data_IF_871043169216
#
_entry.id   IF_871043169216
#
_cell.length_a   1.000
_cell.length_b   1.000
_cell.length_c   1.000
_cell.angle_alpha   90.00
_cell.angle_beta   90.00
_cell.angle_gamma   90.00
#
_symmetry.space_group_name_H-M   'P 1'
#
loop_
_entity.id
_entity.type
_entity.pdbx_description
1 polymer ?
#
# COMPACT_ATOMS: atom_id res chain seq x y z
N UNK A 1 40.03 -22.72 32.66
CA UNK A 1 38.05 -21.75 32.80
C UNK A 1 38.27 -20.62 32.01
N UNK A 2 37.97 -19.44 31.24
CA UNK A 2 36.79 -20.37 30.63
C UNK A 2 36.57 -19.28 29.42
N UNK A 3 36.42 -19.61 28.16
CA UNK A 3 36.25 -18.48 26.87
C UNK A 3 34.92 -17.67 26.78
N UNK A 4 35.39 -17.02 26.01
CA UNK A 4 34.63 -15.65 25.39
C UNK A 4 33.87 -14.25 25.88
N UNK A 5 33.87 -13.42 25.13
CA UNK A 5 33.18 -13.06 23.75
C UNK A 5 34.35 -11.73 23.57
N UNK A 6 34.60 -12.72 22.20
CA UNK A 6 34.90 -11.61 21.38
C UNK A 6 33.43 -10.71 20.14
N UNK A 7 33.65 -9.53 20.24
CA UNK A 7 32.79 -9.12 18.74
C UNK A 7 31.01 -8.62 19.47
N UNK A 8 30.87 -7.26 19.57
CA UNK A 8 29.90 -6.57 19.83
C UNK A 8 30.30 -5.45 18.83
N UNK A 9 30.52 -4.82 17.82
CA UNK A 9 31.49 -3.93 16.91
C UNK A 9 31.03 -4.33 15.56
N UNK A 10 30.32 -5.64 14.91
CA UNK A 10 30.01 -5.30 13.75
C UNK A 10 29.26 -6.00 13.53
N UNK A 11 27.73 -6.14 14.26
CA UNK A 11 26.58 -6.66 14.20
C UNK A 11 24.90 -5.88 14.18
N UNK A 12 25.02 -4.75 14.14
CA UNK A 12 24.29 -3.60 14.30
C UNK A 12 24.17 -3.25 12.99
N UNK A 13 25.15 -2.78 12.30
CA UNK A 13 25.24 -1.86 11.10
C UNK A 13 25.07 -2.78 9.49
N UNK A 14 24.62 -3.96 9.66
CA UNK A 14 24.14 -5.27 8.95
C UNK A 14 22.86 -6.05 9.00
N UNK A 15 21.69 -5.47 10.18
CA UNK A 15 20.73 -5.89 10.04
C UNK A 15 19.46 -4.65 9.26
N UNK A 16 20.29 -3.86 8.57
CA UNK A 16 19.26 -2.78 7.66
C UNK A 16 19.39 -3.74 5.84
N UNK A 17 20.06 -4.80 6.05
CA UNK A 17 19.52 -5.63 4.52
C UNK A 17 18.23 -6.16 4.77
N UNK A 18 17.42 -5.01 3.71
CA UNK A 18 16.96 -5.31 2.63
C UNK A 18 16.71 -6.78 2.17
N UNK A 19 15.63 -7.57 3.04
CA UNK A 19 15.11 -8.77 2.90
C UNK A 19 13.93 -8.82 1.66
N UNK A 20 14.43 -7.50 1.06
CA UNK A 20 13.33 -7.56 -0.32
C UNK A 20 13.84 -8.41 -1.57
N UNK A 21 15.08 -8.85 -2.14
CA UNK A 21 15.90 -9.57 -2.69
C UNK A 21 15.19 -11.15 -2.42
N UNK A 22 13.88 -11.48 -2.94
CA UNK A 22 13.79 -12.94 -3.40
C UNK A 22 12.74 -12.99 -4.06
N UNK A 23 12.58 -13.18 -5.19
CA UNK A 23 11.75 -13.02 -6.22
C UNK A 23 12.06 -12.64 -7.93
N UNK A 24 13.09 -13.05 -8.29
CA UNK A 24 13.78 -13.25 -9.48
C UNK A 24 12.43 -14.65 -10.14
N UNK A 25 11.85 -14.05 -10.18
CA UNK A 25 10.74 -14.43 -11.92
C UNK A 25 11.04 -13.34 -13.05
N UNK A 26 12.11 -13.72 -13.61
CA UNK A 26 12.74 -13.49 -14.82
C UNK A 26 11.96 -13.64 -15.84
N UNK A 27 10.72 -13.83 -15.95
CA UNK A 27 10.14 -14.19 -17.11
C UNK A 27 9.18 -12.32 -17.63
N UNK A 28 9.73 -11.87 -18.53
CA UNK A 28 9.09 -10.64 -19.41
C UNK A 28 8.14 -10.02 -18.63
N UNK A 29 7.84 -9.61 -17.38
CA UNK A 29 7.55 -9.31 -16.39
C UNK A 29 6.53 -7.65 -17.35
N UNK A 30 5.73 -8.29 -17.84
CA UNK A 30 5.17 -6.59 -18.80
C UNK A 30 4.63 -5.48 -17.35
N UNK A 31 5.72 -4.59 -18.04
CA UNK A 31 5.49 -3.83 -17.39
C UNK A 31 3.75 -2.65 -17.87
N UNK A 32 3.53 -1.88 -16.61
CA UNK A 32 2.26 -1.44 -16.58
C UNK A 32 2.13 0.22 -17.42
N UNK A 33 1.27 0.22 -18.57
CA UNK A 33 1.50 1.02 -19.38
C UNK A 33 1.80 2.11 -18.80
N UNK A 34 1.24 2.65 -17.72
CA UNK A 34 1.53 4.09 -17.18
C UNK A 34 3.50 4.12 -16.62
N UNK A 35 4.11 3.14 -16.49
CA UNK A 35 5.73 2.84 -15.86
C UNK A 35 5.73 2.64 -17.17
N UNK A 36 5.92 2.00 -18.03
CA UNK A 36 6.36 1.89 -19.33
C UNK A 36 6.24 3.68 -20.25
N UNK A 37 5.09 4.21 -19.96
CA UNK A 37 5.30 5.10 -20.51
C UNK A 37 6.23 6.85 -19.73
N UNK A 38 6.54 6.50 -18.50
CA UNK A 38 7.68 7.28 -17.44
C UNK A 38 8.70 6.66 -17.49
N UNK A 39 9.24 5.21 -18.35
CA UNK A 39 10.58 4.81 -18.09
C UNK A 39 10.79 5.16 -19.68
N UNK A 40 10.12 5.03 -20.80
CA UNK A 40 10.09 5.55 -22.08
C UNK A 40 9.99 7.33 -22.05
N UNK A 41 9.39 8.12 -21.44
CA UNK A 41 9.45 9.31 -21.33
C UNK A 41 11.00 10.29 -20.50
N UNK A 42 11.52 9.08 -19.61
CA UNK A 42 12.28 9.53 -18.54
C UNK A 42 13.52 8.97 -19.01
N UNK A 43 14.03 8.21 -19.85
CA UNK A 43 14.85 7.25 -19.89
C UNK A 43 15.10 6.62 -18.91
N UNK A 44 14.51 6.41 -17.97
CA UNK A 44 14.73 5.22 -16.98
C UNK A 44 15.47 4.07 -16.83
N UNK A 45 17.01 3.88 -16.32
CA UNK A 45 17.31 2.77 -15.82
C UNK A 45 16.55 1.43 -15.55
N UNK A 46 17.04 0.44 -15.70
CA UNK A 46 16.48 -1.19 -15.53
C UNK A 46 16.05 -1.13 -13.87
N UNK A 47 16.95 -0.77 -13.56
CA UNK A 47 17.11 -0.30 -11.21
C UNK A 47 15.52 -0.22 -11.40
N UNK A 48 15.65 1.85 -12.12
CA UNK A 48 14.86 2.86 -11.84
C UNK A 48 13.51 2.25 -12.22
N UNK A 49 13.17 1.47 -13.34
CA UNK A 49 11.95 0.79 -13.76
C UNK A 49 11.33 0.18 -12.93
N UNK A 50 12.16 -0.69 -12.60
CA UNK A 50 11.75 -2.42 -11.62
C UNK A 50 11.30 -1.31 -10.28
N UNK A 51 12.00 -0.04 -9.79
CA UNK A 51 11.67 0.30 -8.60
C UNK A 51 10.21 1.04 -8.91
N UNK A 52 10.45 2.13 -9.66
CA UNK A 52 8.90 2.16 -10.38
C UNK A 52 7.45 1.87 -10.33
N UNK A 53 7.70 0.40 -10.98
CA UNK A 53 6.66 -1.08 -11.12
C UNK A 53 6.45 -1.38 -10.05
N UNK A 54 7.73 -1.33 -8.67
CA UNK A 54 7.42 -1.55 -7.55
C UNK A 54 6.44 -0.94 -6.68
N UNK A 55 6.68 0.37 -6.84
CA UNK A 55 5.75 1.55 -5.95
C UNK A 55 4.24 1.92 -6.40
N UNK A 56 4.25 1.67 -7.76
CA UNK A 56 2.88 0.93 -8.90
C UNK A 56 2.47 0.23 -8.28
N UNK A 57 3.06 -0.83 -7.82
CA UNK A 57 1.86 -2.54 -7.84
C UNK A 57 1.70 -2.14 -5.95
N UNK A 58 2.11 -1.59 -5.07
CA UNK A 58 2.10 -1.40 -3.81
C UNK A 58 0.90 -0.36 -3.99
N UNK A 59 0.87 0.72 -4.85
CA UNK A 59 -0.05 2.08 -4.28
C UNK A 59 -1.58 1.29 -5.43
N UNK A 60 -1.14 1.15 -6.02
CA UNK A 60 -2.52 -0.40 -6.88
C UNK A 60 -3.27 -1.19 -5.65
N UNK A 61 -2.06 -2.05 -5.35
CA UNK A 61 -2.58 -3.04 -4.16
C UNK A 61 -3.52 -2.00 -2.73
N UNK A 62 -2.81 -1.20 -2.29
CA UNK A 62 -3.61 -0.09 -0.96
C UNK A 62 -4.33 0.79 -1.51
N UNK A 63 -4.25 1.28 -2.78
CA UNK A 63 -6.31 1.88 -3.50
C UNK A 63 -7.27 0.83 -3.00
N UNK A 64 -7.40 -0.60 -4.17
CA UNK A 64 -8.27 -1.32 -3.93
C UNK A 64 -8.81 -1.46 -2.14
N UNK A 65 -7.70 -1.73 -1.52
CA UNK A 65 -8.29 -2.29 0.16
C UNK A 65 -8.82 -1.06 0.73
N UNK A 66 -8.40 -0.05 0.39
CA UNK A 66 -8.74 1.94 0.69
C UNK A 66 -10.38 2.07 -0.42
N UNK A 67 -10.87 1.24 -1.17
CA UNK A 67 -11.87 1.59 -1.86
C UNK A 67 -12.89 0.29 -1.51
N UNK A 68 -12.15 -0.90 -0.85
CA UNK A 68 -12.97 -1.81 0.01
C UNK A 68 -13.35 -1.72 1.28
N UNK A 69 -12.68 -0.59 1.60
CA UNK A 69 -13.13 0.02 3.12
C UNK A 69 -14.36 1.00 3.32
N UNK A 70 -14.27 1.24 2.38
CA UNK A 70 -14.87 3.07 1.88
C UNK A 70 -16.09 1.99 1.37
N UNK A 71 -16.24 0.88 0.49
CA UNK A 71 -17.52 0.46 0.11
C UNK A 71 -18.42 -0.26 1.31
N UNK A 72 -17.32 -0.94 2.18
CA UNK A 72 -17.85 -1.48 3.30
C UNK A 72 -18.38 -0.44 4.90
N UNK A 73 -17.93 0.69 4.71
CA UNK A 73 -18.18 1.57 5.55
C UNK A 73 -19.96 2.18 4.58
N UNK A 74 -19.52 2.93 3.60
CA UNK A 74 -20.86 2.79 3.03
C UNK A 74 -22.26 1.90 2.65
N UNK A 75 -21.95 0.75 2.79
CA UNK A 75 -22.79 -0.36 3.12
C UNK A 75 -23.50 -0.31 4.69
N UNK A 76 -22.59 -0.18 5.86
CA UNK A 76 -22.61 -0.23 7.11
C UNK A 76 -23.34 1.09 7.23
N UNK A 77 -22.90 2.16 6.77
CA UNK A 77 -23.67 3.30 6.96
C UNK A 77 -25.25 3.17 6.35
N UNK A 78 -25.75 2.89 4.87
CA UNK A 78 -26.65 2.27 4.79
C UNK A 78 -27.80 1.81 5.55
N UNK A 79 -26.84 0.61 6.08
CA UNK A 79 -27.85 -0.47 6.40
C UNK A 79 -27.93 -0.35 7.84
N UNK A 80 -27.58 0.81 8.56
CA UNK A 80 -27.39 1.71 10.32
C UNK A 80 -29.01 2.87 9.35
N UNK A 81 -28.89 3.83 8.35
CA UNK A 81 -29.97 4.27 7.87
C UNK A 81 -31.01 3.49 7.11
N UNK A 82 -31.30 2.45 7.09
CA UNK A 82 -32.59 1.60 6.80
C UNK A 82 -33.15 1.22 7.79
N UNK A 83 -32.56 0.51 9.17
CA UNK A 83 -33.02 0.45 10.44
C UNK A 83 -33.17 1.43 11.33
N UNK A 84 -32.32 2.51 10.95
CA UNK A 84 -32.49 3.71 11.93
C UNK A 84 -34.49 4.08 12.26
N UNK A 85 -34.84 4.41 13.20
CA UNK A 85 -35.63 5.47 13.62
C UNK A 85 -36.07 6.71 13.10
N UNK A 86 -37.26 6.86 12.87
CA UNK A 86 -37.21 8.59 11.77
C UNK A 86 -36.41 9.86 12.60
N UNK A 87 -36.13 9.28 14.22
CA UNK A 87 -35.24 10.65 14.62
C UNK A 87 -33.87 10.52 14.13
N UNK A 88 -33.87 9.21 14.40
CA UNK A 88 -32.14 8.99 14.24
C UNK A 88 -31.60 9.46 12.45
N UNK A 89 -32.39 9.06 11.85
CA UNK A 89 -32.19 9.51 10.45
C UNK A 89 -32.33 11.06 10.32
N UNK A 90 -32.89 11.83 11.06
CA UNK A 90 -32.61 13.09 11.05
C UNK A 90 -31.38 13.65 11.67
N UNK A 91 -30.98 13.09 12.23
CA UNK A 91 -29.35 12.99 12.97
C UNK A 91 -28.22 12.86 12.24
N UNK A 92 -28.67 11.89 10.98
CA UNK A 92 -27.68 11.43 10.17
C UNK A 92 -27.87 12.48 9.07
N UNK A 93 -28.81 13.07 8.45
CA UNK A 93 -28.75 13.89 7.46
C UNK A 93 -27.98 14.96 7.81
N UNK A 94 -27.96 15.44 8.74
CA UNK A 94 -27.32 16.89 9.69
C UNK A 94 -25.87 16.78 9.41
N UNK A 95 -25.26 15.50 10.25
CA UNK A 95 -23.77 14.94 9.90
C UNK A 95 -23.52 15.05 9.00
N UNK A 96 -24.42 14.48 7.74
CA UNK A 96 -23.56 14.21 6.30
C UNK A 96 -23.40 15.77 5.85
N UNK A 97 -24.19 16.74 6.15
CA UNK A 97 -24.09 18.04 5.57
C UNK A 97 -23.21 18.44 6.09
N UNK A 98 -22.57 18.32 7.28
CA UNK A 98 -21.34 18.82 7.89
C UNK A 98 -20.35 18.76 7.64
N UNK A 99 -20.06 17.56 6.90
CA UNK A 99 -19.00 16.61 6.40
C UNK A 99 -18.49 17.30 5.02
N UNK A 100 -19.14 17.69 4.39
CA UNK A 100 -19.26 18.45 2.87
C UNK A 100 -18.63 19.99 3.04
#
# INVERSE_FOLDING_TARGET
>A
MSNRIYTIASATLLFLSVSLFSQTQTGDQLLHPEVQRYTDLLELSDEQTDALQAVYIETATRGKEIDTEMKEARLSQRDKLQNATPSEKEQYRTDMNELS
#
